data_IF_385002479519
#
_entry.id   IF_385002479519
#
_cell.length_a   1.000
_cell.length_b   1.000
_cell.length_c   1.000
_cell.angle_alpha   90.00
_cell.angle_beta   90.00
_cell.angle_gamma   90.00
#
_symmetry.space_group_name_H-M   'P 1'
#
loop_
_entity.id
_entity.type
_entity.pdbx_description
1 polymer ?
#
# COMPACT_ATOMS: atom_id res chain seq x y z
N UNK A 1 -14.98 -25.74 -28.63
CA UNK A 1 -14.31 -24.62 -29.22
C UNK A 1 -13.07 -23.92 -28.02
N UNK A 2 -11.78 -24.43 -28.49
CA UNK A 2 -10.86 -23.82 -26.94
C UNK A 2 -11.17 -22.83 -26.53
N UNK A 3 -11.12 -22.12 -25.44
CA UNK A 3 -11.21 -21.11 -24.65
C UNK A 3 -10.16 -20.47 -24.99
N UNK A 4 -10.33 -18.69 -25.98
CA UNK A 4 -8.91 -17.92 -26.05
C UNK A 4 -7.96 -17.73 -24.95
N UNK A 5 -6.93 -18.10 -25.39
CA UNK A 5 -5.63 -17.31 -24.74
C UNK A 5 -5.82 -15.97 -23.83
N UNK A 6 -5.74 -15.46 -22.75
CA UNK A 6 -5.96 -14.45 -22.18
C UNK A 6 -4.90 -13.70 -22.59
N UNK A 7 -4.04 -14.06 -22.72
CA UNK A 7 -2.38 -12.95 -23.30
C UNK A 7 -2.34 -12.62 -24.80
N UNK A 8 -3.44 -13.13 -25.74
CA UNK A 8 -3.58 -13.01 -26.92
C UNK A 8 -4.51 -12.36 -27.08
N UNK A 9 -5.37 -12.51 -26.28
CA UNK A 9 -7.04 -11.45 -25.85
C UNK A 9 -6.19 -10.05 -25.88
N UNK A 10 -5.61 -10.37 -25.03
CA UNK A 10 -4.64 -8.73 -24.13
C UNK A 10 -3.88 -7.91 -25.49
N UNK A 11 -3.09 -8.48 -25.72
CA UNK A 11 -2.51 -8.02 -27.06
C UNK A 11 -3.24 -7.57 -27.71
N UNK A 12 -4.16 -7.90 -28.36
CA UNK A 12 -4.83 -7.72 -29.37
C UNK A 12 -5.87 -6.26 -29.12
N UNK A 13 -6.44 -6.65 -27.53
CA UNK A 13 -6.87 -5.16 -27.31
C UNK A 13 -6.17 -4.20 -26.96
N UNK A 14 -5.05 -4.05 -26.68
CA UNK A 14 -3.63 -3.29 -26.52
C UNK A 14 -3.22 -2.80 -27.80
N UNK A 15 -2.98 -3.41 -28.90
CA UNK A 15 -3.26 -2.99 -30.55
C UNK A 15 -4.70 -2.43 -30.81
N UNK A 16 -5.69 -2.86 -31.00
CA UNK A 16 -7.05 -1.60 -30.92
C UNK A 16 -6.93 -0.57 -30.15
N UNK A 17 -6.70 -0.25 -28.87
CA UNK A 17 -7.07 1.01 -27.86
C UNK A 17 -5.42 1.76 -28.53
N UNK A 18 -4.53 1.31 -28.92
CA UNK A 18 -3.16 2.20 -29.24
C UNK A 18 -3.83 2.51 -30.54
N UNK A 19 -4.57 1.95 -31.71
CA UNK A 19 -4.79 2.18 -33.16
C UNK A 19 -6.00 3.62 -32.93
N UNK A 20 -6.73 3.30 -31.64
CA UNK A 20 -7.62 4.20 -31.71
C UNK A 20 -7.73 5.03 -30.41
N UNK A 21 -6.84 5.49 -30.21
CA UNK A 21 -6.72 6.77 -28.95
C UNK A 21 -7.57 7.80 -29.59
N UNK A 22 -8.58 7.78 -28.89
CA UNK A 22 -9.69 8.75 -29.26
C UNK A 22 -9.68 9.80 -27.93
N UNK A 23 -9.29 10.84 -28.60
CA UNK A 23 -9.00 11.92 -27.41
C UNK A 23 -9.79 12.69 -27.62
N UNK A 24 -10.93 13.80 -27.19
CA UNK A 24 -11.65 14.84 -27.45
C UNK A 24 -10.80 15.94 -28.10
N UNK A 25 -9.70 16.04 -27.50
CA UNK A 25 -8.38 16.83 -28.12
C UNK A 25 -7.92 16.61 -29.65
N UNK A 26 -8.25 15.65 -29.96
CA UNK A 26 -7.74 14.47 -31.42
C UNK A 26 -8.82 14.98 -32.39
N UNK A 27 -9.80 14.91 -31.48
CA UNK A 27 -11.22 14.94 -32.96
C UNK A 27 -11.70 16.16 -32.46
N UNK A 28 -11.26 17.01 -32.05
CA UNK A 28 -11.47 19.05 -31.80
C UNK A 28 -10.38 19.26 -32.84
N UNK A 29 -9.21 18.68 -33.35
CA UNK A 29 -8.02 19.61 -34.08
C UNK A 29 -8.65 19.63 -35.61
N UNK A 30 -9.39 18.68 -35.82
CA UNK A 30 -10.03 19.05 -37.47
C UNK A 30 -11.18 20.09 -37.70
N UNK A 31 -11.91 20.56 -36.12
CA UNK A 31 -12.86 21.56 -36.01
C UNK A 31 -11.87 22.86 -36.36
N UNK A 32 -10.99 22.91 -34.84
CA UNK A 32 -9.76 23.84 -35.30
C UNK A 32 -9.35 24.75 -36.29
N UNK A 33 -8.65 23.39 -37.03
CA UNK A 33 -7.96 23.66 -38.42
C UNK A 33 -8.63 24.50 -39.51
N UNK A 34 -9.82 23.52 -39.44
CA UNK A 34 -10.48 24.08 -40.74
C UNK A 34 -10.92 25.62 -40.50
N UNK A 35 -10.26 26.18 -40.15
CA UNK A 35 -10.12 27.76 -40.12
C UNK A 35 -9.23 28.39 -40.95
N UNK A 36 -9.32 28.95 -42.38
CA UNK A 36 -8.21 28.66 -43.46
C UNK A 36 -7.71 30.22 -42.32
N UNK A 37 -6.19 30.29 -42.03
CA UNK A 37 -5.76 31.34 -41.40
C UNK A 37 -5.32 32.51 -42.61
N UNK A 38 -6.01 33.50 -42.39
CA UNK A 38 -5.81 34.51 -42.97
C UNK A 38 -4.41 35.13 -42.97
N UNK A 39 -3.22 35.36 -43.12
CA UNK A 39 -1.86 35.88 -42.90
C UNK A 39 -2.37 37.34 -42.58
N UNK A 40 -3.26 38.18 -42.00
CA UNK A 40 -3.44 40.02 -42.55
C UNK A 40 -4.35 40.20 -41.30
N UNK A 41 -4.35 39.54 -40.23
CA UNK A 41 -4.89 40.00 -38.85
C UNK A 41 -4.09 41.07 -38.17
N UNK A 42 -4.42 42.20 -38.43
CA UNK A 42 -4.07 43.41 -37.71
C UNK A 42 -4.14 42.95 -36.25
N UNK A 43 -3.24 42.82 -35.51
CA UNK A 43 -2.79 42.85 -34.08
C UNK A 43 -3.08 43.79 -33.20
N UNK A 44 -5.01 44.25 -33.18
CA UNK A 44 -5.19 44.64 -31.95
C UNK A 44 -6.88 44.15 -31.78
N UNK A 45 -6.76 43.03 -31.20
CA UNK A 45 -7.82 42.88 -30.43
C UNK A 45 -7.24 41.93 -28.91
N UNK A 46 -8.17 41.81 -27.40
CA UNK A 46 -7.18 41.77 -26.59
C UNK A 46 -7.73 40.04 -25.89
N UNK A 47 -7.37 38.83 -27.04
CA UNK A 47 -7.88 37.80 -27.07
C UNK A 47 -7.33 36.29 -27.59
N UNK A 48 -5.88 36.64 -26.93
CA UNK A 48 -4.56 35.27 -27.39
C UNK A 48 -4.42 35.03 -26.35
N UNK A 49 -5.12 34.64 -25.05
CA UNK A 49 -5.07 33.75 -23.72
C UNK A 49 -5.40 32.45 -24.09
N UNK A 50 -6.09 32.26 -25.40
CA UNK A 50 -6.67 31.20 -24.93
C UNK A 50 -5.85 29.68 -25.83
N UNK A 51 -4.43 29.38 -26.18
CA UNK A 51 -3.86 28.61 -26.34
C UNK A 51 -2.95 27.45 -25.47
N UNK A 52 -3.35 28.11 -24.61
CA UNK A 52 -2.74 27.10 -23.18
C UNK A 52 -3.62 25.87 -22.78
N UNK A 53 -3.02 25.10 -23.58
CA UNK A 53 -3.75 23.67 -23.32
C UNK A 53 -5.12 23.54 -22.77
N UNK A 54 -6.09 23.01 -24.09
CA UNK A 54 -7.53 23.37 -23.90
C UNK A 54 -7.86 21.89 -22.44
N UNK A 55 -7.86 22.75 -21.84
CA UNK A 55 -8.73 22.06 -20.42
C UNK A 55 -10.24 22.06 -20.59
N UNK A 56 -11.42 20.68 -20.53
CA UNK A 56 -12.33 20.70 -20.69
C UNK A 56 -13.60 21.79 -19.89
N UNK A 57 -12.66 22.13 -18.85
CA UNK A 57 -13.55 23.72 -18.23
C UNK A 57 -12.95 25.02 -18.91
N UNK A 58 -11.95 24.84 -19.32
CA UNK A 58 -11.71 26.03 -20.16
C UNK A 58 -12.23 25.92 -21.15
N UNK A 59 -12.59 25.14 -22.00
CA UNK A 59 -13.61 25.39 -23.19
C UNK A 59 -15.15 25.62 -22.85
N UNK A 60 -15.31 25.41 -21.71
CA UNK A 60 -17.02 26.13 -21.27
C UNK A 60 -16.53 27.35 -20.95
N UNK A 61 -15.61 27.99 -20.71
CA UNK A 61 -16.10 29.31 -20.21
C UNK A 61 -15.98 30.52 -21.37
N UNK A 62 -14.60 29.16 -22.37
CA UNK A 62 -14.62 29.85 -23.68
C UNK A 62 -16.05 30.06 -24.47
N UNK A 63 -16.69 28.92 -24.52
CA UNK A 63 -18.13 28.96 -25.18
C UNK A 63 -19.15 29.70 -24.67
N UNK A 64 -19.03 30.19 -23.35
CA UNK A 64 -20.22 30.96 -22.79
C UNK A 64 -19.47 32.47 -23.16
N UNK A 65 -18.21 32.90 -23.19
CA UNK A 65 -17.69 34.22 -23.35
C UNK A 65 -17.64 34.70 -25.20
N UNK A 66 -17.63 33.67 -25.94
CA UNK A 66 -17.68 33.58 -26.95
C UNK A 66 -19.48 33.68 -27.07
N UNK A 67 -20.15 33.23 -26.64
CA UNK A 67 -22.21 33.37 -27.17
C UNK A 67 -22.36 34.75 -26.95
N UNK A 68 -21.31 35.26 -25.70
CA UNK A 68 -21.89 36.63 -25.41
C UNK A 68 -21.27 37.96 -26.47
N UNK A 69 -20.51 36.95 -26.78
CA UNK A 69 -19.93 38.09 -28.01
C UNK A 69 -20.37 38.19 -28.56
N UNK A 70 -20.25 37.23 -29.64
CA UNK A 70 -21.13 37.09 -30.71
C UNK A 70 -23.13 37.46 -30.44
N UNK A 71 -23.58 37.30 -29.53
CA UNK A 71 -24.42 38.48 -29.23
C UNK A 71 -24.62 39.37 -29.15
N UNK A 72 -23.61 40.34 -28.48
CA UNK A 72 -23.10 42.01 -28.46
C UNK A 72 -23.12 41.96 -30.27
N UNK A 73 -22.33 41.36 -31.00
CA UNK A 73 -21.94 41.83 -32.22
C UNK A 73 -23.20 41.62 -33.23
N UNK A 74 -24.00 40.30 -33.02
CA UNK A 74 -25.27 40.55 -33.88
C UNK A 74 -26.02 41.34 -33.34
N UNK A 75 -26.47 41.98 -32.17
CA UNK A 75 -26.95 43.50 -31.72
C UNK A 75 -26.57 44.34 -32.86
N UNK A 76 -25.51 44.63 -32.61
CA UNK A 76 -24.82 45.83 -32.90
C UNK A 76 -24.80 45.39 -34.61
N UNK A 77 -24.31 45.16 -35.12
CA UNK A 77 -24.81 44.70 -36.78
C UNK A 77 -26.19 44.77 -37.06
N UNK A 78 -27.04 44.34 -36.62
CA UNK A 78 -28.08 44.37 -36.78
C UNK A 78 -28.94 45.74 -36.77
N UNK A 79 -28.40 46.57 -35.69
CA UNK A 79 -28.48 47.87 -34.86
C UNK A 79 -28.14 48.73 -36.41
N UNK A 80 -26.68 48.66 -36.63
CA UNK A 80 -25.75 49.39 -37.53
C UNK A 80 -26.63 49.16 -39.01
N UNK A 81 -26.78 48.19 -39.57
CA UNK A 81 -27.75 47.68 -40.83
C UNK A 81 -29.13 48.46 -40.88
N UNK A 82 -29.81 48.30 -39.55
CA UNK A 82 -31.05 48.83 -39.97
C UNK A 82 -30.90 50.73 -40.05
N UNK A 83 -30.13 51.07 -38.80
CA UNK A 83 -29.80 52.47 -39.36
C UNK A 83 -29.48 53.02 -40.64
N UNK A 84 -28.51 52.33 -41.01
CA UNK A 84 -27.83 52.46 -42.54
C UNK A 84 -29.08 52.23 -43.47
N UNK A 85 -29.71 50.87 -43.40
CA UNK A 85 -30.61 50.90 -44.72
C UNK A 85 -32.09 52.14 -44.20
N UNK A 86 -32.37 52.17 -43.69
CA UNK A 86 -32.93 53.60 -42.84
C UNK A 86 -33.00 55.00 -43.49
N UNK A 87 -31.38 55.01 -43.47
CA UNK A 87 -31.46 56.50 -43.94
C UNK A 87 -30.93 56.75 -45.57
N UNK A 88 -30.74 55.38 -46.47
CA UNK A 88 -30.47 55.34 -47.06
C UNK A 88 -31.66 55.11 -48.24
N UNK A 89 -33.10 54.88 -47.44
CA UNK A 89 -34.21 54.71 -48.24
C UNK A 89 -34.43 55.78 -47.95
N UNK A 90 -34.74 56.97 -46.84
CA UNK A 90 -34.91 58.11 -46.42
C UNK A 90 -34.09 59.19 -47.31
N UNK A 91 -32.90 59.12 -47.74
CA UNK A 91 -32.22 59.45 -48.45
C UNK A 91 -32.01 59.43 -49.93
N UNK A 92 -32.04 58.54 -50.22
CA UNK A 92 -32.33 57.61 -51.63
C UNK A 92 -33.14 58.49 -52.88
N UNK A 93 -32.81 58.64 -53.95
CA UNK A 93 -33.60 59.21 -55.12
C UNK A 93 -33.61 58.45 -55.99
N UNK A 94 -35.06 57.82 -56.15
CA UNK A 94 -36.36 58.10 -55.21
C UNK A 94 -36.19 57.23 -54.06
N UNK A 95 -36.82 57.89 -52.90
CA UNK A 95 -37.38 57.36 -52.03
C UNK A 95 -37.72 56.04 -52.10
N UNK A 96 -37.37 55.39 -51.22
CA UNK A 96 -38.33 53.88 -51.41
C UNK A 96 -39.04 53.79 -50.12
N UNK A 97 -40.31 53.71 -50.48
CA UNK A 97 -41.54 53.84 -49.57
C UNK A 97 -41.54 52.26 -50.34
N UNK A 98 -41.62 51.71 -48.79
CA UNK A 98 -42.13 50.15 -48.00
C UNK A 98 -43.90 50.26 -48.60
N UNK A 99 -44.46 49.77 -49.85
CA UNK A 99 -45.73 49.24 -49.96
C UNK A 99 -46.38 48.38 -48.92
N UNK A 100 -47.79 48.53 -48.70
CA UNK A 100 -48.81 47.26 -47.89
C UNK A 100 -48.33 45.93 -48.76
N UNK A 101 -48.61 46.13 -50.05
CA UNK A 101 -48.16 44.82 -51.01
C UNK A 101 -47.21 44.61 -50.96
N UNK A 102 -45.67 45.05 -50.40
CA UNK A 102 -44.52 44.37 -50.45
C UNK A 102 -44.38 43.70 -49.33
N UNK A 103 -44.89 44.75 -47.86
CA UNK A 103 -45.07 43.77 -46.41
C UNK A 103 -45.72 42.74 -46.26
N UNK A 104 -47.23 42.65 -47.37
CA UNK A 104 -47.77 41.42 -47.06
C UNK A 104 -46.93 40.42 -47.61
N UNK A 105 -46.46 40.45 -48.99
CA UNK A 105 -45.31 39.77 -49.44
C UNK A 105 -44.24 39.04 -48.55
N UNK A 106 -43.79 39.75 -48.45
CA UNK A 106 -42.58 39.33 -47.02
C UNK A 106 -42.70 39.34 -46.07
N UNK A 107 -43.97 39.01 -45.33
CA UNK A 107 -44.40 38.56 -44.20
C UNK A 107 -45.46 37.09 -44.65
N UNK A 108 -45.19 37.02 -45.69
CA UNK A 108 -45.86 35.29 -46.62
C UNK A 108 -44.23 34.74 -46.32
N UNK A 109 -43.24 35.36 -47.15
CA UNK A 109 -41.84 34.76 -46.72
C UNK A 109 -41.23 34.45 -45.94
N UNK A 110 -41.56 35.31 -44.91
CA UNK A 110 -41.30 35.28 -43.25
C UNK A 110 -41.77 34.12 -42.81
N UNK A 111 -43.01 33.81 -43.10
CA UNK A 111 -43.91 33.06 -42.37
C UNK A 111 -43.11 31.53 -42.93
N UNK A 112 -42.89 30.87 -44.33
CA UNK A 112 -42.37 29.92 -44.55
C UNK A 112 -40.81 29.48 -44.27
N UNK A 113 -40.09 31.13 -44.21
CA UNK A 113 -38.96 30.85 -43.49
C UNK A 113 -39.17 30.62 -41.65
N UNK A 114 -40.08 31.08 -41.14
CA UNK A 114 -40.11 30.53 -39.74
C UNK A 114 -40.80 29.36 -39.58
N UNK A 115 -41.36 28.59 -40.70
CA UNK A 115 -41.76 27.27 -40.61
C UNK A 115 -40.73 26.15 -40.94
N UNK A 116 -40.19 26.90 -41.98
CA UNK A 116 -38.53 26.00 -42.34
C UNK A 116 -37.81 25.85 -40.88
N UNK A 117 -37.62 26.93 -39.87
CA UNK A 117 -36.45 27.42 -39.14
C UNK A 117 -36.94 26.20 -37.81
N UNK A 118 -38.38 26.38 -37.87
CA UNK A 118 -38.79 25.78 -36.90
C UNK A 118 -38.83 24.16 -36.70
N UNK A 119 -38.66 23.46 -37.74
CA UNK A 119 -38.68 22.14 -38.59
C UNK A 119 -37.12 21.74 -38.10
N UNK A 120 -36.19 22.78 -38.58
CA UNK A 120 -34.71 22.41 -38.30
C UNK A 120 -34.54 22.33 -37.43
N UNK A 121 -34.99 23.53 -36.65
CA UNK A 121 -34.94 23.67 -34.76
C UNK A 121 -34.93 21.97 -34.11
N UNK A 122 -36.13 21.57 -34.35
CA UNK A 122 -36.77 20.39 -33.62
C UNK A 122 -35.56 19.25 -34.39
N UNK A 123 -35.54 19.06 -35.55
CA UNK A 123 -34.35 17.85 -36.04
C UNK A 123 -33.05 18.66 -35.47
N UNK A 124 -32.74 19.74 -34.89
CA UNK A 124 -31.39 19.47 -34.06
C UNK A 124 -31.45 19.41 -32.82
N UNK A 125 -32.64 19.27 -32.42
CA UNK A 125 -32.72 19.59 -30.89
C UNK A 125 -32.77 17.58 -30.86
N UNK A 126 -33.50 17.18 -31.49
CA UNK A 126 -33.49 15.37 -31.93
C UNK A 126 -31.98 15.19 -31.60
N UNK A 127 -31.37 15.23 -32.58
CA UNK A 127 -30.03 15.04 -32.80
C UNK A 127 -29.19 14.88 -31.90
N UNK A 128 -29.37 16.50 -30.79
CA UNK A 128 -28.68 16.59 -29.76
C UNK A 128 -29.01 15.46 -28.88
N UNK A 129 -30.30 15.40 -28.47
CA UNK A 129 -30.89 14.65 -28.08
C UNK A 129 -29.99 13.03 -27.73
N UNK A 130 -30.03 12.50 -29.24
CA UNK A 130 -30.08 11.27 -29.74
C UNK A 130 -28.15 11.12 -29.43
N UNK A 131 -27.14 12.49 -29.58
CA UNK A 131 -26.07 12.13 -29.35
C UNK A 131 -25.85 12.07 -27.87
N UNK A 132 -26.66 12.52 -27.16
CA UNK A 132 -26.09 12.81 -25.39
C UNK A 132 -26.70 11.44 -24.76
N UNK A 133 -27.42 10.40 -25.05
CA UNK A 133 -27.94 9.13 -25.30
C UNK A 133 -27.24 8.49 -25.49
N UNK A 134 -26.69 8.53 -26.85
CA UNK A 134 -25.49 7.63 -27.60
C UNK A 134 -23.83 7.98 -26.31
N UNK A 135 -23.84 8.99 -26.02
CA UNK A 135 -22.94 9.88 -25.24
C UNK A 135 -22.65 8.95 -23.91
N UNK A 136 -23.52 8.69 -23.15
CA UNK A 136 -24.26 8.08 -22.26
C UNK A 136 -23.96 6.70 -22.61
N UNK A 137 -24.55 5.52 -23.23
CA UNK A 137 -24.28 4.81 -23.54
C UNK A 137 -22.64 4.14 -23.53
N UNK A 138 -22.07 5.03 -24.57
CA UNK A 138 -20.74 4.71 -24.95
C UNK A 138 -20.07 5.09 -23.80
N UNK A 139 -19.91 6.17 -22.73
CA UNK A 139 -19.34 6.02 -21.71
C UNK A 139 -18.88 4.52 -20.44
N UNK A 140 -20.33 4.55 -20.34
CA UNK A 140 -21.02 3.36 -20.08
C UNK A 140 -20.47 2.06 -20.07
N UNK A 141 -21.01 1.67 -21.04
CA UNK A 141 -19.36 0.51 -21.94
C UNK A 141 -18.06 0.63 -22.16
N UNK A 142 -17.51 2.18 -22.08
CA UNK A 142 -16.25 2.25 -22.19
C UNK A 142 -15.93 1.61 -20.69
N UNK A 143 -16.81 1.65 -19.74
CA UNK A 143 -16.12 1.74 -18.54
C UNK A 143 -16.48 0.19 -18.04
N UNK A 144 -17.05 -0.23 -18.28
CA UNK A 144 -17.22 -2.02 -18.62
C UNK A 144 -16.21 -2.79 -18.82
N UNK A 145 -15.71 -1.99 -20.65
CA UNK A 145 -14.63 -2.68 -21.19
C UNK A 145 -13.24 -2.41 -20.21
N UNK A 146 -13.04 -1.15 -19.44
CA UNK A 146 -11.94 -1.09 -19.22
C UNK A 146 -11.75 -1.72 -17.30
N UNK A 147 -12.97 -2.28 -16.83
CA UNK A 147 -13.11 -2.90 -15.48
C UNK A 147 -13.22 -4.76 -16.49
N UNK A 148 -13.57 -4.95 -17.16
CA UNK A 148 -13.21 -6.23 -17.94
C UNK A 148 -11.45 -6.73 -18.50
N UNK A 149 -11.07 -6.02 -19.14
CA UNK A 149 -9.64 -5.32 -19.35
C UNK A 149 -8.95 -5.55 -18.06
N UNK A 150 -9.27 -4.52 -17.17
CA UNK A 150 -8.39 -5.06 -15.68
C UNK A 150 -8.12 -6.56 -14.79
N UNK A 151 -9.68 -6.82 -15.25
CA UNK A 151 -9.81 -8.25 -14.57
C UNK A 151 -8.68 -9.16 -15.63
N UNK A 152 -8.65 -8.85 -16.62
CA UNK A 152 -8.14 -10.03 -17.65
C UNK A 152 -6.88 -10.00 -17.64
N UNK A 153 -6.25 -8.62 -17.36
CA UNK A 153 -4.68 -8.70 -16.82
C UNK A 153 -4.36 -9.37 -15.77
N UNK A 154 -5.06 -9.47 -14.58
CA UNK A 154 -5.01 -10.31 -13.44
C UNK A 154 -4.89 -11.74 -13.55
N UNK A 155 -6.04 -12.50 -14.82
CA UNK A 155 -6.43 -13.51 -14.79
C UNK A 155 -4.84 -14.53 -15.39
N UNK A 156 -3.95 -14.07 -16.36
CA UNK A 156 -2.91 -14.78 -15.96
C UNK A 156 -2.41 -15.26 -14.98
N UNK A 157 -1.49 -14.12 -13.95
CA UNK A 157 -0.75 -14.36 -12.59
C UNK A 157 -1.68 -15.37 -11.61
N UNK A 158 -3.05 -15.28 -11.90
CA UNK A 158 -4.08 -16.14 -11.08
C UNK A 158 -3.91 -17.72 -11.14
N UNK A 159 -3.86 -18.01 -12.82
CA UNK A 159 -3.38 -19.04 -13.57
C UNK A 159 -2.54 -19.45 -12.89
N UNK A 160 -1.13 -18.63 -13.07
CA UNK A 160 0.14 -19.03 -13.07
C UNK A 160 -0.14 -19.82 -11.46
N UNK A 161 -0.66 -18.75 -10.03
CA UNK A 161 -0.71 -19.09 -8.69
C UNK A 161 -1.15 -20.27 -8.85
N UNK A 162 -2.28 -20.85 -9.07
CA UNK A 162 -2.81 -21.68 -9.09
C UNK A 162 -2.26 -23.07 -9.71
N UNK A 163 -1.37 -22.69 -10.87
CA UNK A 163 -1.19 -24.48 -11.70
C UNK A 163 0.49 -24.22 -10.48
N UNK A 164 1.00 -23.40 -10.02
CA UNK A 164 2.09 -23.75 -9.03
C UNK A 164 1.31 -24.19 -7.79
N UNK A 165 0.30 -23.64 -7.49
CA UNK A 165 -0.77 -24.49 -6.00
C UNK A 165 -0.84 -26.02 -6.46
N UNK A 166 -1.34 -26.02 -7.24
CA UNK A 166 -2.04 -27.30 -7.98
C UNK A 166 -0.50 -28.24 -8.10
N UNK A 167 0.85 -28.04 -8.37
CA UNK A 167 1.93 -28.55 -8.62
C UNK A 167 2.63 -28.80 -7.43
N UNK A 168 2.49 -27.96 -6.76
CA UNK A 168 3.03 -28.31 -5.12
C UNK A 168 1.79 -29.35 -3.98
N UNK A 169 0.71 -29.27 -4.35
CA UNK A 169 -0.18 -30.06 -3.86
C UNK A 169 0.08 -31.79 -4.12
N UNK A 170 0.47 -31.58 -5.66
CA UNK A 170 0.86 -33.27 -6.27
C UNK A 170 2.18 -33.25 -5.78
N UNK A 171 2.96 -32.64 -5.64
CA UNK A 171 4.61 -32.77 -4.91
C UNK A 171 4.08 -33.08 -3.65
N UNK A 172 3.79 -33.08 -3.00
CA UNK A 172 2.89 -32.95 -1.61
C UNK A 172 2.32 -34.76 -1.39
N UNK A 173 1.62 -34.71 -2.68
CA UNK A 173 1.05 -36.36 -2.47
C UNK A 173 1.96 -36.92 -3.11
N UNK A 174 2.39 -36.98 -3.80
CA UNK A 174 3.43 -37.70 -4.47
C UNK A 174 4.79 -38.13 -3.86
N UNK A 175 5.27 -37.06 -2.80
CA UNK A 175 5.91 -37.77 -1.84
C UNK A 175 5.61 -38.38 -0.74
N UNK A 176 6.38 -39.93 -1.35
CA UNK A 176 5.86 -40.85 -0.19
C UNK A 176 6.15 -41.14 1.12
N UNK A 177 7.40 -40.27 1.53
CA UNK A 177 7.90 -40.20 2.93
C UNK A 177 7.92 -38.62 3.60
N UNK A 178 7.16 -37.68 3.16
CA UNK A 178 7.03 -36.48 3.73
C UNK A 178 5.93 -35.95 4.83
N UNK A 179 5.03 -36.83 4.54
CA UNK A 179 3.60 -36.53 5.27
C UNK A 179 3.83 -38.02 6.22
N UNK A 180 3.65 -37.87 7.25
CA UNK A 180 4.22 -38.96 8.60
C UNK A 180 3.48 -40.44 8.00
N UNK A 181 4.07 -41.90 7.96
CA UNK A 181 3.59 -42.83 7.45
C UNK A 181 1.73 -42.96 8.32
N UNK A 182 1.35 -41.98 9.64
CA UNK A 182 0.40 -42.23 9.94
C UNK A 182 -0.94 -41.20 9.29
N UNK A 183 -0.35 -40.41 8.55
CA UNK A 183 -1.57 -39.71 7.89
C UNK A 183 -1.77 -40.35 6.60
N UNK A 184 -1.29 -41.56 5.83
CA UNK A 184 -1.70 -42.06 5.16
C UNK A 184 -2.09 -43.36 5.39
N UNK A 185 -2.75 -44.06 6.42
CA UNK A 185 -2.92 -44.72 7.10
C UNK A 185 -4.41 -44.93 6.41
N UNK A 186 -4.62 -46.38 5.96
CA UNK A 186 -6.15 -46.75 5.91
C UNK A 186 -7.01 -46.65 7.35
N UNK A 187 -8.34 -46.41 7.15
CA UNK A 187 -9.27 -45.38 7.92
C UNK A 187 -9.07 -46.45 9.17
N UNK A 188 -9.09 -47.72 9.41
CA UNK A 188 -9.18 -48.90 10.55
C UNK A 188 -7.69 -48.15 11.12
N UNK A 189 -6.71 -48.72 10.32
CA UNK A 189 -5.07 -48.44 11.14
C UNK A 189 -5.41 -47.01 12.10
N UNK A 190 -5.43 -45.62 11.12
CA UNK A 190 -5.92 -44.40 11.99
C UNK A 190 -6.75 -44.29 13.49
N UNK A 191 -8.00 -45.36 12.82
CA UNK A 191 -9.14 -45.86 14.23
C UNK A 191 -7.67 -46.64 15.69
N UNK A 192 -7.76 -46.97 15.24
CA UNK A 192 -6.43 -48.06 16.26
C UNK A 192 -5.65 -47.31 17.09
N UNK A 193 -4.55 -46.18 16.13
CA UNK A 193 -3.95 -45.09 16.64
C UNK A 193 -3.90 -44.17 17.61
N UNK A 194 -5.54 -43.79 16.89
CA UNK A 194 -5.99 -42.68 17.75
C UNK A 194 -6.36 -43.58 18.92
N UNK A 195 -6.91 -44.98 19.37
CA UNK A 195 -7.42 -45.57 20.68
C UNK A 195 -6.26 -45.91 21.15
N UNK A 196 -5.53 -45.98 20.70
CA UNK A 196 -4.12 -46.51 21.45
C UNK A 196 -3.27 -45.02 22.37
N UNK A 197 -3.39 -43.68 21.39
CA UNK A 197 -2.81 -42.38 21.87
C UNK A 197 -3.86 -41.97 23.10
N UNK A 198 -5.24 -42.71 22.98
CA UNK A 198 -6.17 -41.89 24.30
C UNK A 198 -5.96 -42.45 25.12
N UNK A 199 -5.23 -43.63 24.95
CA UNK A 199 -5.37 -45.09 26.29
C UNK A 199 -3.60 -44.32 27.08
N UNK A 200 -2.66 -44.01 26.47
CA UNK A 200 -1.41 -43.38 26.51
C UNK A 200 -1.61 -41.89 27.33
N UNK A 201 -2.46 -41.13 26.79
CA UNK A 201 -2.80 -39.97 27.63
C UNK A 201 -3.57 -40.34 28.72
N UNK A 202 -4.69 -40.84 28.92
CA UNK A 202 -5.01 -41.11 29.86
C UNK A 202 -4.34 -41.68 30.80
N UNK A 203 -2.95 -42.68 31.16
CA UNK A 203 -2.04 -43.35 31.58
C UNK A 203 -1.13 -42.38 31.99
N UNK A 204 -0.61 -41.14 31.12
CA UNK A 204 -0.48 -39.87 31.75
C UNK A 204 -0.85 -39.03 32.57
N UNK A 205 -1.96 -38.93 32.12
CA UNK A 205 -2.80 -38.44 33.30
C UNK A 205 -3.17 -38.43 34.44
N UNK A 206 -3.27 -39.82 34.17
CA UNK A 206 -3.45 -40.38 36.00
C UNK A 206 -1.98 -40.38 36.79
N UNK A 207 -0.82 -40.17 36.09
CA UNK A 207 0.36 -40.12 36.45
C UNK A 207 0.76 -38.85 36.82
N UNK A 208 0.78 -37.73 36.32
CA UNK A 208 0.45 -36.78 36.57
C UNK A 208 -0.09 -36.06 37.81
N UNK A 209 -1.27 -36.92 37.80
CA UNK A 209 -2.40 -36.53 39.04
C UNK A 209 -1.50 -37.03 40.16
N UNK A 210 -1.18 -38.50 39.81
CA UNK A 210 -0.59 -39.16 41.32
C UNK A 210 0.64 -38.26 41.63
N UNK A 211 1.40 -38.14 40.81
CA UNK A 211 2.18 -36.86 40.82
C UNK A 211 2.32 -35.30 41.76
N UNK A 212 1.24 -34.94 40.97
CA UNK A 212 0.79 -33.57 41.59
C UNK A 212 0.59 -33.62 42.62
N UNK A 213 -0.10 -34.71 43.42
CA UNK A 213 -0.46 -35.05 44.91
C UNK A 213 0.55 -35.48 45.87
N UNK A 214 1.94 -35.88 44.95
CA UNK A 214 3.31 -36.32 45.64
C UNK A 214 3.72 -34.90 45.99
N UNK A 215 3.77 -33.89 44.81
CA UNK A 215 4.30 -32.65 44.97
C UNK A 215 4.24 -31.85 46.24
N UNK A 216 3.37 -31.66 46.97
CA UNK A 216 2.80 -30.68 48.36
C UNK A 216 3.73 -31.54 49.49
N UNK A 217 3.18 -32.76 49.40
CA UNK A 217 3.99 -33.43 50.83
C UNK A 217 5.65 -33.87 50.77
N UNK A 218 6.28 -33.83 49.24
CA UNK A 218 7.78 -33.59 49.34
C UNK A 218 7.79 -32.06 49.79
N UNK A 219 7.20 -30.88 48.95
CA UNK A 219 7.61 -29.78 49.47
C UNK A 219 7.49 -29.73 51.06
N UNK A 220 6.69 -29.94 51.33
CA UNK A 220 6.62 -29.57 53.25
C UNK A 220 7.73 -30.77 53.79
N UNK A 221 8.45 -31.95 53.07
CA UNK A 221 9.30 -32.35 53.95
C UNK A 221 10.41 -32.21 53.89
N UNK A 222 10.67 -31.82 52.37
CA UNK A 222 11.61 -30.79 51.96
C UNK A 222 11.78 -29.11 52.99
N UNK A 223 10.94 -28.58 53.28
CA UNK A 223 10.81 -27.70 53.92
C UNK A 223 10.96 -27.62 55.56
N UNK A 224 10.80 -28.77 56.12
CA UNK A 224 10.82 -29.10 57.16
C UNK A 224 12.80 -29.57 57.87
N UNK A 225 13.46 -30.25 56.73
CA UNK A 225 14.76 -30.73 56.36
C UNK A 225 15.51 -29.05 56.10
N UNK A 226 14.64 -28.29 55.67
CA UNK A 226 15.52 -27.02 56.03
C UNK A 226 15.81 -26.53 56.48
N UNK A 227 14.91 -26.47 57.62
CA UNK A 227 14.24 -25.60 58.97
C UNK A 227 15.38 -26.63 60.26
N UNK A 228 15.41 -27.90 60.11
CA UNK A 228 16.00 -28.51 60.62
C UNK A 228 17.57 -28.42 60.40
N UNK A 229 17.91 -28.43 59.26
CA UNK A 229 19.43 -28.13 58.75
C UNK A 229 20.06 -26.71 59.00
N UNK A 230 19.36 -25.72 59.03
CA UNK A 230 19.56 -24.46 59.63
C UNK A 230 20.37 -24.51 60.86
N UNK A 231 19.94 -24.90 62.18
CA UNK A 231 20.43 -25.00 63.25
C UNK A 231 21.80 -25.66 63.33
N UNK A 232 21.56 -26.62 62.27
CA UNK A 232 23.00 -27.77 61.74
C UNK A 232 24.09 -26.91 61.48
N UNK A 233 24.39 -26.36 60.46
CA UNK A 233 24.62 -25.45 59.55
C UNK A 233 25.49 -24.59 60.69
N UNK A 234 24.97 -23.57 61.05
CA UNK A 234 24.99 -22.68 62.71
C UNK A 234 25.95 -23.40 63.27
N UNK A 235 25.48 -24.65 64.23
CA UNK A 235 26.64 -25.62 65.45
C UNK A 235 27.65 -26.05 64.49
N UNK A 236 27.75 -26.17 62.98
CA UNK A 236 29.17 -26.97 61.94
C UNK A 236 29.92 -25.35 62.24
N UNK A 237 29.16 -24.18 61.76
CA UNK A 237 29.95 -22.84 61.60
C UNK A 237 30.39 -22.83 62.90
N UNK A 238 29.63 -22.38 64.30
CA UNK A 238 30.60 -22.18 64.82
C UNK A 238 31.26 -22.96 65.68
N UNK A 239 31.39 -24.84 65.27
CA UNK A 239 32.34 -25.57 65.92
C UNK A 239 34.00 -25.15 65.07
N UNK A 240 33.54 -24.96 63.89
CA UNK A 240 34.61 -24.43 62.84
C UNK A 240 35.17 -23.47 62.97
N UNK A 241 34.53 -21.98 63.74
CA UNK A 241 35.06 -20.85 63.96
C UNK A 241 36.07 -21.13 65.61
N UNK A 242 35.55 -22.15 66.55
CA UNK A 242 35.95 -22.06 67.87
C UNK A 242 37.07 -22.59 67.63
N UNK A 243 37.44 -24.46 66.45
CA UNK A 243 38.15 -24.84 66.21
C UNK A 243 39.54 -24.12 65.49
N UNK A 244 39.01 -23.19 64.85
CA UNK A 244 40.08 -22.31 63.93
C UNK A 244 40.75 -20.86 65.03
N UNK A 245 39.76 -20.66 65.71
CA UNK A 245 40.19 -19.90 66.81
C UNK A 245 40.86 -20.33 68.00
N UNK A 246 41.09 -21.77 68.19
CA UNK A 246 41.86 -22.69 68.78
C UNK A 246 42.53 -22.90 68.42
N UNK A 247 42.75 -23.08 66.92
CA UNK A 247 44.29 -23.28 66.12
C UNK A 247 44.85 -22.04 66.55
N UNK A 248 44.27 -20.94 65.66
CA UNK A 248 44.86 -19.61 66.14
C UNK A 248 45.39 -19.28 67.25
N UNK A 249 45.16 -19.66 68.24
CA UNK A 249 45.49 -19.42 70.19
C UNK A 249 46.87 -20.44 69.86
N UNK A 250 46.63 -21.77 69.49
CA UNK A 250 47.88 -22.46 70.10
C UNK A 250 48.81 -22.03 69.17
N UNK A 251 48.75 -21.81 67.73
CA UNK A 251 49.65 -21.24 67.01
C UNK A 251 50.30 -19.92 67.33
N UNK A 252 50.09 -19.17 67.86
CA UNK A 252 50.13 -17.63 68.80
C UNK A 252 50.62 -17.78 70.02
N UNK A 253 50.17 -18.50 70.75
CA UNK A 253 51.10 -19.45 71.98
C UNK A 253 52.68 -19.71 71.68
N UNK A 254 52.42 -20.78 70.47
CA UNK A 254 53.67 -21.64 70.46
C UNK A 254 54.82 -20.58 69.24
N UNK A 255 54.16 -19.75 68.40
CA UNK A 255 54.64 -18.63 67.49
C UNK A 255 56.11 -17.71 68.12
N UNK A 256 55.30 -17.04 69.64
CA UNK A 256 55.84 -15.97 70.21
C UNK A 256 57.38 -16.68 71.25
N UNK A 257 57.24 -17.97 71.28
CA UNK A 257 58.26 -18.68 71.77
C UNK A 257 59.50 -18.76 70.98
N UNK A 258 59.24 -19.58 69.69
CA UNK A 258 59.89 -19.54 68.33
C UNK A 258 60.54 -18.26 67.87
N UNK A 259 59.65 -17.12 67.54
CA UNK A 259 60.26 -15.80 67.04
C UNK A 259 61.40 -15.46 68.24
N UNK A 260 61.07 -15.39 69.79
CA UNK A 260 62.17 -15.25 70.49
C UNK A 260 63.21 -15.54 70.11
N UNK A 261 63.25 -17.09 70.18
CA UNK A 261 64.22 -17.56 70.11
C UNK A 261 65.30 -17.74 68.98
N UNK A 262 64.43 -17.20 67.85
CA UNK A 262 65.11 -17.01 66.10
C UNK A 262 65.54 -15.61 66.58
N UNK A 263 65.22 -14.50 66.79
CA UNK A 263 65.88 -13.48 67.45
C UNK A 263 67.18 -13.70 67.92
N UNK A 264 66.32 -13.98 69.02
CA UNK A 264 68.19 -14.33 69.88
C UNK A 264 69.37 -15.02 69.18
N UNK A 265 68.65 -16.06 68.35
CA UNK A 265 69.63 -16.93 67.47
C UNK A 265 70.77 -15.83 66.43
N UNK A 266 69.78 -15.08 65.72
CA UNK A 266 70.46 -14.11 64.95
C UNK A 266 71.11 -13.25 65.51
N UNK A 267 70.84 -12.87 66.90
CA UNK A 267 71.87 -11.48 68.17
C UNK A 267 72.74 -12.35 67.87
N UNK A 268 72.85 -13.68 68.68
CA UNK A 268 74.03 -14.69 69.11
C UNK A 268 75.15 -15.17 67.52
N UNK A 269 74.40 -15.16 66.32
CA UNK A 269 75.28 -15.65 64.96
C UNK A 269 75.78 -14.04 64.97
N UNK A 270 75.30 -12.87 65.01
CA UNK A 270 75.71 -11.34 64.40
C UNK A 270 76.90 -11.09 65.17
N UNK A 271 76.48 -11.86 66.59
CA UNK A 271 77.35 -11.16 67.76
C UNK A 271 78.94 -11.77 67.31
N UNK A 272 78.61 -13.48 67.05
CA UNK A 272 79.77 -14.19 66.44
C UNK A 272 80.22 -13.95 64.93
N UNK A 273 79.45 -13.48 64.50
CA UNK A 273 80.27 -12.98 63.11
C UNK A 273 81.40 -11.81 63.45
N UNK A 274 81.01 -11.31 63.99
CA UNK A 274 81.75 -9.88 64.55
C UNK A 274 83.02 -9.83 65.24
N UNK A 275 82.85 -11.37 66.12
CA UNK A 275 83.64 -11.74 66.95
C UNK A 275 84.99 -12.24 65.92
N UNK A 276 84.49 -13.30 65.39
CA UNK A 276 85.29 -14.14 63.92
C UNK A 276 85.82 -12.79 63.61
N UNK A 277 85.36 -12.04 62.46
CA UNK A 277 86.08 -10.81 62.25
C UNK A 277 87.25 -10.11 62.81
N UNK A 278 87.05 -9.92 64.06
CA UNK A 278 87.97 -9.56 65.04
C UNK A 278 89.21 -10.41 65.35
N UNK A 279 89.05 -11.35 65.38
CA UNK A 279 90.02 -12.56 66.12
C UNK A 279 90.43 -13.22 64.36
N UNK A 280 90.10 -12.96 63.27
CA UNK A 280 90.72 -13.18 62.26
C UNK A 280 90.85 -14.88 61.89
N UNK A 281 90.00 -15.41 62.97
CA UNK A 281 89.69 -16.75 62.70
C UNK A 281 88.52 -17.22 61.68
N UNK A 282 89.58 -17.66 60.33
CA UNK A 282 88.86 -18.50 59.24
C UNK A 282 87.69 -19.91 59.74
N UNK A 283 87.07 -20.14 59.26
CA UNK A 283 86.27 -21.02 59.17
C UNK A 283 85.35 -20.20 58.62
#
# INVERSE_FOLDING_TARGET
MSPPNPEKVLEALNKLQSSQEISIIKLSEPISSSRPQDARQRTSDASNSAFDAPTPAGLTADLAHYKELFAKLRFSYVQQVTKEKFIRAIVGDPPMIVTMEENLELEKENAIAKKQLKELKTEVADMVADLERRGIELSQKYESVQLETAKLREMPTKIEDLEMRIEQLRTELETPDGSAPSMNLPLAKTQDLVNQRKLEQQELARELESLQAKVPRKRKEAERLRIELQPLENKRQNSATAAREARRRKEAALGGAADDLEERARWWRASEGVLAQVLDIKN
#
